data_IF_168102622516
#
_entry.id   IF_168102622516
#
_cell.length_a   1.000
_cell.length_b   1.000
_cell.length_c   1.000
_cell.angle_alpha   90.00
_cell.angle_beta   90.00
_cell.angle_gamma   90.00
#
_symmetry.space_group_name_H-M   'P 1'
#
loop_
_entity.id
_entity.type
_entity.pdbx_description
1 polymer ?
#
# COMPACT_ATOMS: atom_id res chain seq x y z
N UNK A 1 15.71 19.14 38.70
CA UNK A 1 15.34 19.50 37.15
C UNK A 1 15.33 17.87 36.84
N UNK A 2 16.57 17.14 37.42
CA UNK A 2 16.83 15.47 36.81
C UNK A 2 15.17 14.67 36.89
N UNK A 3 14.44 15.10 37.73
CA UNK A 3 13.45 14.14 38.25
C UNK A 3 12.27 14.50 37.17
N UNK A 4 11.98 15.08 36.29
CA UNK A 4 10.95 15.40 35.49
C UNK A 4 11.35 14.52 33.73
N UNK A 5 12.44 14.56 33.58
CA UNK A 5 13.17 13.77 32.46
C UNK A 5 13.44 12.51 32.69
N UNK A 6 13.10 11.92 34.04
CA UNK A 6 12.93 10.15 33.94
C UNK A 6 12.00 9.69 34.23
N UNK A 7 10.68 10.49 33.47
CA UNK A 7 9.75 9.39 33.72
C UNK A 7 10.23 8.02 32.50
N UNK A 8 10.59 7.21 32.75
CA UNK A 8 10.73 6.03 32.35
C UNK A 8 9.62 5.22 32.01
N UNK A 9 9.02 5.26 30.64
CA UNK A 9 7.63 4.75 30.30
C UNK A 9 7.88 3.23 31.05
N UNK A 10 6.46 3.17 31.74
CA UNK A 10 6.52 2.05 32.42
C UNK A 10 6.75 0.40 31.84
N UNK A 11 7.05 -0.69 32.26
CA UNK A 11 7.34 -1.40 31.12
C UNK A 11 6.37 -1.68 30.22
N UNK A 12 4.87 -1.59 30.66
CA UNK A 12 3.50 -1.78 29.73
C UNK A 12 3.85 -0.72 28.46
N UNK A 13 3.78 0.51 29.08
CA UNK A 13 3.97 1.41 27.40
C UNK A 13 5.14 1.02 26.62
N UNK A 14 6.21 0.43 27.42
CA UNK A 14 7.04 0.59 26.50
C UNK A 14 6.87 -0.70 25.20
N UNK A 15 5.87 -1.92 26.20
CA UNK A 15 5.82 -3.08 25.18
C UNK A 15 4.32 -2.43 24.22
N UNK A 16 3.61 -1.34 24.60
CA UNK A 16 2.80 -1.23 23.87
C UNK A 16 3.23 -0.27 23.10
N UNK A 17 4.15 0.41 22.93
CA UNK A 17 5.10 1.27 22.36
C UNK A 17 5.54 0.67 21.03
N UNK A 18 6.52 -0.20 21.54
CA UNK A 18 7.17 -1.52 20.50
C UNK A 18 6.42 -2.13 19.73
N UNK A 19 5.23 -2.24 20.14
CA UNK A 19 4.08 -3.28 19.52
C UNK A 19 3.27 -2.86 18.47
N UNK A 20 3.18 -1.69 18.64
CA UNK A 20 2.99 -0.80 17.89
C UNK A 20 3.58 0.14 16.96
N UNK A 21 4.89 0.20 17.21
CA UNK A 21 5.81 0.16 15.64
C UNK A 21 5.93 -1.14 14.79
N UNK A 22 6.25 -2.14 15.85
CA UNK A 22 6.14 -3.74 15.29
C UNK A 22 5.53 -4.03 14.39
N UNK A 23 4.19 -3.83 15.08
CA UNK A 23 2.69 -4.24 14.15
C UNK A 23 2.23 -2.92 13.25
N UNK A 24 2.11 -2.02 13.78
CA UNK A 24 1.57 -0.76 12.65
C UNK A 24 2.44 0.10 11.24
N UNK A 25 3.82 -0.02 11.76
CA UNK A 25 4.87 0.69 10.85
C UNK A 25 4.37 -0.72 9.62
N UNK A 26 5.06 -1.76 9.53
CA UNK A 26 4.42 -3.08 8.53
C UNK A 26 2.75 -2.75 7.72
N UNK A 27 1.86 -2.29 8.98
CA UNK A 27 0.24 -2.23 8.52
C UNK A 27 0.33 -1.14 7.89
N UNK A 28 0.59 0.11 8.44
CA UNK A 28 0.45 1.32 7.52
C UNK A 28 1.22 1.53 6.13
N UNK A 29 2.73 0.56 5.76
CA UNK A 29 3.32 0.53 4.98
C UNK A 29 2.13 -0.22 3.89
N UNK A 30 1.64 -1.14 4.19
CA UNK A 30 0.86 -2.33 3.12
C UNK A 30 -0.49 -1.17 3.12
N UNK A 31 -1.02 -0.67 4.17
CA UNK A 31 -1.84 0.32 4.15
C UNK A 31 -1.66 1.52 2.81
N UNK A 32 -0.53 1.79 2.39
CA UNK A 32 -0.17 2.70 2.09
C UNK A 32 0.27 2.61 0.21
N UNK A 33 0.47 0.90 0.32
CA UNK A 33 1.02 0.45 -1.66
C UNK A 33 -0.34 0.02 -1.46
N UNK A 34 -1.58 -0.30 -1.10
CA UNK A 34 -3.13 -0.58 -1.35
C UNK A 34 -3.50 1.02 -1.73
N UNK A 35 -3.36 1.77 -1.17
CA UNK A 35 -4.38 3.29 -1.51
C UNK A 35 -3.40 3.60 -3.04
N UNK A 36 -1.97 3.35 -3.19
CA UNK A 36 -1.38 3.82 -4.38
C UNK A 36 -2.07 2.63 -5.37
N UNK A 37 -2.15 1.41 -5.31
CA UNK A 37 -2.81 0.22 -5.89
C UNK A 37 -4.13 1.26 -6.15
N UNK A 38 -4.83 1.47 -5.53
CA UNK A 38 -6.07 2.02 -5.78
C UNK A 38 -6.24 3.31 -6.64
N UNK A 39 -5.41 3.94 -6.80
CA UNK A 39 -5.18 5.30 -7.84
C UNK A 39 -4.42 4.83 -9.38
N UNK A 40 -4.30 3.66 -9.58
CA UNK A 40 -3.43 2.96 -10.48
C UNK A 40 -2.01 3.68 -10.23
N UNK A 41 -1.51 4.37 -9.57
CA UNK A 41 -0.31 4.63 -9.49
C UNK A 41 0.83 3.63 -8.75
N UNK A 42 2.17 3.55 -9.10
CA UNK A 42 3.50 2.88 -9.33
C UNK A 42 3.37 2.75 -8.25
N UNK A 43 3.49 1.22 -7.48
CA UNK A 43 3.45 0.56 -6.07
C UNK A 43 5.12 0.56 -5.97
N UNK A 44 5.54 1.26 -4.91
CA UNK A 44 7.35 0.98 -3.86
C UNK A 44 7.01 -0.40 -3.80
N UNK A 45 8.55 -0.19 -3.54
CA UNK A 45 8.86 -1.57 -3.49
C UNK A 45 8.52 -1.39 -1.60
N UNK A 46 8.12 -2.30 -1.05
CA UNK A 46 7.71 -2.68 0.28
C UNK A 46 8.87 -2.09 1.37
N UNK A 47 10.31 -2.22 1.07
CA UNK A 47 11.15 -1.35 1.85
C UNK A 47 11.07 -0.03 1.66
N UNK A 48 10.67 0.35 0.49
CA UNK A 48 10.84 2.02 0.28
C UNK A 48 9.40 2.26 1.08
N UNK A 49 7.77 1.59 1.01
CA UNK A 49 7.12 2.43 1.88
C UNK A 49 7.69 1.42 3.30
N UNK A 50 7.89 1.22 4.03
CA UNK A 50 8.35 1.19 5.03
C UNK A 50 9.39 2.23 5.82
N UNK A 51 9.87 2.98 4.91
CA UNK A 51 10.84 4.19 4.68
C UNK A 51 10.02 5.54 4.91
N UNK A 52 9.22 5.09 3.88
CA UNK A 52 8.28 6.83 3.67
C UNK A 52 7.37 6.93 4.70
N UNK A 53 6.77 5.91 5.13
CA UNK A 53 5.39 6.44 6.32
C UNK A 53 6.66 6.47 6.98
N UNK A 54 7.08 6.76 7.92
CA UNK A 54 8.18 7.08 9.01
C UNK A 54 8.77 8.43 8.85
N UNK A 55 9.19 8.29 7.99
CA UNK A 55 9.39 9.69 7.01
C UNK A 55 8.79 10.44 7.34
N UNK A 56 7.73 10.87 6.49
CA UNK A 56 6.29 11.83 6.79
C UNK A 56 5.76 11.29 7.82
N UNK A 57 6.04 10.76 8.81
CA UNK A 57 4.98 10.80 10.64
C UNK A 57 6.37 12.00 10.99
N UNK A 58 7.75 11.58 10.79
CA UNK A 58 8.34 12.18 11.22
C UNK A 58 8.49 13.85 10.95
N UNK A 59 8.32 13.89 9.65
CA UNK A 59 8.53 15.16 9.37
C UNK A 59 7.29 16.35 9.70
N UNK A 60 6.10 15.51 9.68
CA UNK A 60 4.91 15.64 10.37
C UNK A 60 5.19 16.11 11.57
N UNK A 61 5.69 15.15 12.80
CA UNK A 61 5.51 15.53 14.29
C UNK A 61 6.67 17.17 14.46
N UNK A 62 7.91 16.67 13.09
CA UNK A 62 8.87 18.28 13.67
C UNK A 62 8.02 19.29 13.61
N UNK A 63 7.03 18.88 12.40
CA UNK A 63 6.61 20.39 11.57
C UNK A 63 5.43 20.81 13.05
N UNK A 64 4.59 19.81 13.62
CA UNK A 64 4.07 20.28 14.44
C UNK A 64 4.60 20.99 15.27
N UNK A 65 6.03 20.13 15.98
CA UNK A 65 6.83 20.64 16.74
C UNK A 65 7.51 22.27 17.29
N UNK A 66 7.78 22.60 15.70
CA UNK A 66 8.34 23.99 15.70
C UNK A 66 7.29 24.96 15.71
N UNK A 67 6.48 24.63 14.64
CA UNK A 67 5.13 25.47 14.89
C UNK A 67 4.64 25.87 16.27
N UNK A 68 4.42 24.63 17.02
CA UNK A 68 3.86 24.70 18.50
C UNK A 68 5.16 25.45 19.66
N UNK A 69 6.42 25.39 19.17
CA UNK A 69 6.87 26.27 19.31
C UNK A 69 6.89 27.31 19.40
N UNK A 70 7.19 27.75 18.12
CA UNK A 70 6.56 29.39 17.21
C UNK A 70 5.32 29.78 18.35
N UNK A 71 4.39 28.95 18.37
CA UNK A 71 3.30 29.87 19.24
C UNK A 71 3.55 30.05 20.99
N UNK A 72 4.26 28.98 21.20
CA UNK A 72 5.04 28.93 22.81
C UNK A 72 5.46 30.70 22.75
N UNK A 73 6.62 30.96 21.91
CA UNK A 73 7.13 32.15 21.81
C UNK A 73 6.21 33.26 21.66
N UNK A 74 5.25 33.14 20.99
CA UNK A 74 4.59 34.23 20.94
C UNK A 74 3.23 34.70 22.12
N UNK A 75 3.53 33.41 22.69
CA UNK A 75 2.51 33.36 24.25
C UNK A 75 3.23 34.17 25.41
N UNK A 76 4.59 33.49 25.24
CA UNK A 76 5.42 33.79 26.22
C UNK A 76 5.25 34.55 27.58
N UNK A 77 4.85 35.88 27.14
CA UNK A 77 4.73 37.41 27.78
C UNK A 77 3.37 37.00 28.12
N UNK A 78 2.52 35.71 28.17
CA UNK A 78 1.22 36.07 29.20
C UNK A 78 1.48 35.35 30.37
N UNK A 79 0.50 36.05 31.73
CA UNK A 79 1.12 35.77 33.02
C UNK A 79 0.64 34.03 33.36
N UNK A 80 -0.17 33.47 32.53
CA UNK A 80 -0.85 32.11 32.47
C UNK A 80 0.46 31.50 32.39
N UNK A 81 1.10 31.55 30.74
CA UNK A 81 2.42 30.52 30.51
C UNK A 81 3.57 30.92 31.40
N UNK A 82 3.66 32.19 32.13
CA UNK A 82 4.80 32.31 33.27
C UNK A 82 4.97 31.82 34.41
N UNK A 83 3.33 30.97 34.48
CA UNK A 83 3.05 30.92 36.10
C UNK A 83 3.89 29.02 35.57
N UNK A 84 4.26 28.35 34.02
CA UNK A 84 4.38 27.00 33.73
C UNK A 84 6.21 26.95 33.67
N UNK A 85 6.47 25.78 33.90
CA UNK A 85 8.03 25.83 33.35
C UNK A 85 8.15 26.01 32.10
N UNK A 86 7.58 26.17 31.24
CA UNK A 86 7.61 26.00 29.82
C UNK A 86 7.88 27.75 29.47
N UNK A 87 7.38 28.78 30.23
CA UNK A 87 7.46 29.93 30.53
C UNK A 87 8.74 30.62 30.77
N UNK A 88 9.59 30.07 31.06
CA UNK A 88 11.09 30.64 32.26
C UNK A 88 11.85 30.95 31.28
N UNK A 89 12.37 32.06 31.14
CA UNK A 89 13.58 32.29 30.81
C UNK A 89 14.58 31.54 29.89
N UNK A 90 14.81 30.41 30.36
CA UNK A 90 15.62 29.70 30.07
C UNK A 90 15.12 28.27 29.73
N UNK A 91 13.77 28.30 28.76
CA UNK A 91 13.38 27.00 28.37
C UNK A 91 13.46 27.24 27.02
N UNK A 92 14.10 26.48 26.67
CA UNK A 92 14.56 26.42 24.59
C UNK A 92 13.85 25.33 24.34
N UNK A 93 14.10 25.78 22.54
CA UNK A 93 13.67 24.62 22.00
C UNK A 93 13.70 22.99 22.42
N UNK A 94 14.99 22.75 22.51
CA UNK A 94 15.50 21.36 22.90
C UNK A 94 14.39 20.86 24.08
N UNK A 95 14.39 21.66 25.20
CA UNK A 95 13.48 21.36 26.00
C UNK A 95 11.97 20.75 25.77
N UNK A 96 11.77 21.89 24.57
CA UNK A 96 10.54 21.12 24.06
C UNK A 96 10.08 20.14 23.60
N UNK A 97 11.36 20.15 22.27
CA UNK A 97 11.03 18.84 21.47
C UNK A 97 10.63 17.61 22.15
N UNK A 98 11.08 17.52 23.49
CA UNK A 98 11.32 16.30 24.57
C UNK A 98 9.96 16.15 25.54
N UNK A 99 9.04 17.68 25.44
CA UNK A 99 8.16 17.87 25.99
C UNK A 99 6.96 16.58 25.03
N UNK A 100 6.02 16.59 26.52
CA UNK A 100 5.10 15.75 26.05
C UNK A 100 4.12 16.01 24.99
N UNK A 101 3.56 15.60 24.10
CA UNK A 101 2.54 16.14 22.96
C UNK A 101 1.03 16.65 23.51
N UNK A 102 0.63 15.87 24.66
CA UNK A 102 -0.54 16.84 25.13
C UNK A 102 -0.54 18.03 25.84
N UNK A 103 1.16 18.34 26.31
CA UNK A 103 1.24 19.72 26.89
C UNK A 103 1.61 20.52 25.65
N UNK A 104 2.23 20.39 24.56
CA UNK A 104 2.12 20.79 23.18
C UNK A 104 0.85 21.40 23.13
N UNK A 105 0.01 20.57 22.75
CA UNK A 105 -1.48 20.46 22.30
C UNK A 105 -2.15 21.53 23.36
N UNK A 106 -2.03 21.58 24.71
CA UNK A 106 -2.41 22.65 25.36
C UNK A 106 -2.01 23.42 25.69
N UNK A 107 -0.94 23.78 24.88
CA UNK A 107 -0.28 25.18 24.78
C UNK A 107 -0.93 26.21 23.31
N UNK A 108 -0.43 24.92 22.65
CA UNK A 108 -1.60 25.92 21.07
C UNK A 108 -3.10 25.83 21.15
N UNK A 109 -4.00 25.16 21.92
CA UNK A 109 -4.64 25.34 22.21
C UNK A 109 -5.25 26.56 23.55
N UNK A 110 -4.57 27.35 24.14
CA UNK A 110 -4.82 28.80 23.97
C UNK A 110 -5.30 29.42 23.34
N UNK A 111 -5.11 29.61 22.47
CA UNK A 111 -5.53 30.09 20.49
C UNK A 111 -6.21 29.53 20.06
N UNK A 112 -7.90 29.12 20.08
CA UNK A 112 -8.59 28.67 19.56
C UNK A 112 -8.57 28.32 18.29
N UNK A 113 -8.13 29.38 17.63
CA UNK A 113 -8.22 29.60 16.13
C UNK A 113 -6.87 28.91 15.66
N UNK A 114 -6.01 29.47 16.32
CA UNK A 114 -4.15 28.77 15.86
C UNK A 114 -4.25 27.20 15.73
N UNK A 115 -4.92 26.57 16.92
CA UNK A 115 -4.82 25.04 17.04
C UNK A 115 -5.26 24.22 15.82
N UNK A 116 -6.20 25.24 14.99
CA UNK A 116 -6.99 23.96 14.24
C UNK A 116 -6.24 24.29 12.73
N UNK A 117 -5.41 25.56 12.88
CA UNK A 117 -4.69 26.46 11.34
C UNK A 117 -3.55 25.22 11.42
N UNK A 118 -2.74 24.97 12.40
CA UNK A 118 -1.44 24.94 13.21
C UNK A 118 -1.73 22.68 12.53
N UNK A 119 -2.72 22.24 12.73
CA UNK A 119 -2.68 21.27 12.36
C UNK A 119 -3.37 20.96 10.70
N UNK A 120 -4.00 22.05 10.27
CA UNK A 120 -4.08 21.98 8.66
C UNK A 120 -2.53 22.20 8.59
N UNK A 121 -1.60 23.22 8.48
CA UNK A 121 -0.12 23.38 8.14
C UNK A 121 0.50 22.14 8.36
N UNK A 122 0.44 21.32 9.60
CA UNK A 122 1.10 19.61 9.31
C UNK A 122 0.79 19.01 8.50
N UNK A 123 -0.48 18.61 8.30
CA UNK A 123 -1.23 18.09 7.27
C UNK A 123 -0.83 18.41 5.96
N UNK A 124 -0.12 19.58 5.43
CA UNK A 124 -0.43 20.21 4.28
C UNK A 124 1.37 19.72 4.23
N UNK A 125 1.93 20.19 4.91
CA UNK A 125 3.61 19.80 5.07
C UNK A 125 3.77 18.24 5.01
N UNK A 126 2.13 17.15 5.80
CA UNK A 126 2.89 15.76 5.65
C UNK A 126 2.41 15.14 3.89
N UNK A 127 1.51 15.49 3.23
CA UNK A 127 0.96 15.54 2.25
C UNK A 127 2.15 16.16 0.90
N UNK A 128 2.89 17.46 1.47
CA UNK A 128 3.86 17.72 0.20
C UNK A 128 5.25 16.56 0.81
N UNK A 129 5.62 16.26 1.97
CA UNK A 129 6.56 15.30 2.06
C UNK A 129 6.42 13.48 1.13
N UNK A 130 4.75 13.29 1.66
CA UNK A 130 4.31 12.25 0.67
C UNK A 130 4.43 12.70 -1.23
N UNK A 131 4.48 13.34 -1.35
CA UNK A 131 4.44 13.85 -3.17
C UNK A 131 5.99 14.19 -3.27
N UNK A 132 6.42 14.43 -2.25
CA UNK A 132 8.19 14.14 -2.53
C UNK A 132 9.04 13.35 -3.00
N UNK A 133 8.59 12.05 -1.98
CA UNK A 133 8.87 10.85 -1.94
C UNK A 133 8.67 9.95 -2.88
N UNK A 134 7.04 10.12 -2.98
CA UNK A 134 5.95 9.33 -4.47
C UNK A 134 6.68 9.71 -5.92
N UNK A 135 6.64 10.88 -5.96
CA UNK A 135 7.11 11.51 -7.45
C UNK A 135 5.96 11.52 -7.95
N UNK A 136 4.75 11.51 -7.39
CA UNK A 136 3.03 11.77 -8.01
C UNK A 136 2.94 13.18 -7.62
N UNK A 137 1.34 13.77 -8.97
CA UNK A 137 0.88 14.38 -8.95
C UNK A 137 0.11 15.04 -7.70
N UNK A 138 -0.19 16.21 -7.85
CA UNK A 138 -0.14 16.66 -6.11
C UNK A 138 -1.59 16.29 -5.74
N UNK A 139 -1.87 17.04 -6.92
CA UNK A 139 -3.66 16.29 -6.85
C UNK A 139 -3.95 15.24 -6.26
N UNK A 140 -3.57 14.02 -7.02
CA UNK A 140 -3.54 12.32 -6.73
C UNK A 140 -2.78 12.44 -4.97
N UNK A 141 -1.78 12.52 -4.79
CA UNK A 141 -0.92 12.47 -3.72
C UNK A 141 -1.90 12.89 -2.76
N UNK A 142 -2.77 14.00 -2.54
CA UNK A 142 -3.69 14.43 -1.78
C UNK A 142 -4.56 13.35 -1.36
N UNK A 143 -5.48 12.91 -2.64
CA UNK A 143 -6.14 11.52 -1.91
C UNK A 143 -5.79 10.55 -1.42
N UNK A 144 -4.65 10.37 -2.01
CA UNK A 144 -3.59 8.99 -1.46
C UNK A 144 -3.63 9.51 0.27
N UNK A 145 -2.81 10.35 0.16
CA UNK A 145 -2.64 10.76 1.74
C UNK A 145 -3.68 10.51 2.85
N UNK A 146 -5.02 11.38 2.10
CA UNK A 146 -6.16 11.45 2.60
C UNK A 146 -7.11 9.80 3.21
N UNK A 147 -6.92 9.26 2.30
CA UNK A 147 -7.16 7.97 2.21
C UNK A 147 -6.23 7.01 2.90
N UNK A 148 -4.82 7.25 2.76
CA UNK A 148 -4.12 6.31 3.82
C UNK A 148 -4.19 6.82 5.05
N UNK A 149 -4.38 7.92 5.71
CA UNK A 149 -4.76 8.40 6.84
C UNK A 149 -5.90 7.96 7.77
N UNK A 150 -7.02 7.88 6.76
CA UNK A 150 -8.41 7.37 6.83
C UNK A 150 -8.42 5.87 7.56
N UNK A 151 -7.46 4.80 6.43
CA UNK A 151 -6.85 3.67 7.05
C UNK A 151 -6.52 3.42 7.69
N UNK A 152 -5.54 4.15 8.37
CA UNK A 152 -4.52 3.59 9.61
C UNK A 152 -4.92 4.21 10.69
N UNK A 153 -6.03 5.45 10.90
CA UNK A 153 -6.96 5.36 11.84
C UNK A 153 -7.47 4.17 12.48
N UNK A 154 -8.35 3.99 11.10
CA UNK A 154 -9.46 2.57 11.38
C UNK A 154 -8.73 1.42 11.42
N UNK A 155 -7.52 1.09 10.88
CA UNK A 155 -6.45 -0.15 11.57
C UNK A 155 -6.10 0.34 13.02
N UNK A 156 -5.04 1.24 13.27
CA UNK A 156 -5.21 1.53 14.49
C UNK A 156 -6.01 1.21 15.73
N UNK A 157 -7.74 1.70 15.52
CA UNK A 157 -8.18 1.82 16.45
C UNK A 157 -9.21 0.42 16.21
N UNK A 158 -8.84 -0.81 15.23
CA UNK A 158 -9.22 -2.31 15.45
C UNK A 158 -8.00 -2.96 16.34
N UNK A 159 -6.29 -2.24 16.16
CA UNK A 159 -5.43 -3.08 16.86
C UNK A 159 -5.50 -2.67 18.22
N UNK A 160 -6.10 -1.53 18.68
CA UNK A 160 -6.34 -0.94 20.03
C UNK A 160 -7.22 -1.99 20.73
N UNK A 161 -8.21 -2.02 19.70
CA UNK A 161 -9.56 -2.92 20.79
C UNK A 161 -9.10 -3.96 20.93
N UNK A 162 -8.59 -4.84 19.87
CA UNK A 162 -8.32 -6.44 19.96
C UNK A 162 -6.83 -6.48 20.81
N UNK A 163 -5.93 -5.51 21.03
CA UNK A 163 -4.97 -5.26 22.57
C UNK A 163 -5.56 -5.44 23.50
N UNK A 164 -6.69 -4.12 23.40
CA UNK A 164 -7.56 -4.36 25.08
C UNK A 164 -8.27 -5.53 25.59
N UNK A 165 -8.67 -6.24 24.35
CA UNK A 165 -9.49 -7.71 24.74
C UNK A 165 -8.83 -8.53 24.85
N UNK A 166 -7.65 -8.71 24.58
CA UNK A 166 -6.75 -9.74 24.48
C UNK A 166 -6.35 -9.66 25.54
N UNK A 167 -5.65 -8.38 26.55
CA UNK A 167 -5.57 -7.55 27.74
C UNK A 167 -6.17 -8.27 28.85
N UNK A 168 -7.50 -7.82 27.98
CA UNK A 168 -8.97 -8.41 29.38
C UNK A 168 -9.00 -9.99 29.58
N UNK A 169 -8.74 -10.65 28.62
CA UNK A 169 -8.86 -11.98 28.55
C UNK A 169 -7.60 -12.79 28.89
N UNK A 170 -6.54 -12.32 28.79
CA UNK A 170 -4.99 -12.94 29.06
C UNK A 170 -5.07 -12.45 30.80
N UNK A 171 -6.14 -12.26 31.53
CA UNK A 171 -6.19 -12.23 33.46
C UNK A 171 -5.23 -11.58 33.75
N UNK A 172 -4.21 -10.63 33.68
CA UNK A 172 -3.77 -9.61 34.27
C UNK A 172 -4.22 -8.50 34.83
N UNK A 173 -5.34 -8.90 35.43
CA UNK A 173 -6.17 -8.25 36.49
C UNK A 173 -5.26 -8.57 37.82
N UNK A 174 -4.29 -7.72 38.18
CA UNK A 174 -3.68 -7.35 39.39
C UNK A 174 -4.90 -7.42 40.29
N UNK A 175 -5.47 -8.54 41.50
CA UNK A 175 -6.33 -8.29 42.30
C UNK A 175 -7.54 -7.77 42.34
N UNK A 176 -8.69 -8.78 41.41
CA UNK A 176 -9.56 -8.72 42.65
C UNK A 176 -10.69 -10.47 42.55
N UNK A 177 -10.16 -11.42 43.73
CA UNK A 177 -11.27 -12.57 42.90
C UNK A 177 -12.47 -12.53 43.11
N UNK A 178 -13.41 -13.28 42.22
CA UNK A 178 -14.41 -13.40 42.12
C UNK A 178 -14.60 -14.58 41.66
N UNK A 179 -15.21 -15.69 42.73
CA UNK A 179 -15.33 -16.90 42.15
C UNK A 179 -16.08 -17.40 40.55
N UNK A 180 -15.61 -17.80 39.97
CA UNK A 180 -16.57 -18.10 38.64
C UNK A 180 -17.45 -19.52 38.82
N UNK A 181 -16.94 -19.85 39.05
CA UNK A 181 -17.78 -21.63 39.53
C UNK A 181 -19.44 -21.80 40.21
N UNK A 182 -19.13 -20.60 41.20
CA UNK A 182 -20.49 -20.53 41.76
C UNK A 182 -21.47 -20.02 41.08
N UNK A 183 -20.57 -19.30 39.71
CA UNK A 183 -21.83 -18.16 38.86
C UNK A 183 -22.36 -19.28 37.90
N UNK A 184 -22.13 -20.40 37.83
CA UNK A 184 -22.26 -21.22 36.48
C UNK A 184 -23.22 -22.44 37.06
N UNK A 185 -22.94 -22.66 38.20
CA UNK A 185 -24.08 -23.71 39.15
C UNK A 185 -25.69 -23.16 38.90
N UNK A 186 -25.80 -21.73 39.09
CA UNK A 186 -26.85 -21.16 39.31
C UNK A 186 -27.63 -20.69 38.28
N UNK A 187 -26.67 -21.00 37.38
CA UNK A 187 -27.43 -20.70 35.53
C UNK A 187 -28.06 -21.51 35.07
N UNK A 188 -27.31 -22.77 35.31
CA UNK A 188 -28.44 -24.12 34.64
C UNK A 188 -29.60 -24.91 35.53
N UNK A 189 -29.58 -24.31 36.55
CA UNK A 189 -31.13 -24.62 37.58
C UNK A 189 -32.01 -24.01 37.17
N UNK A 190 -32.32 -22.71 36.25
CA UNK A 190 -33.17 -21.73 35.57
C UNK A 190 -33.74 -22.22 34.70
N UNK A 191 -33.03 -22.54 33.51
CA UNK A 191 -33.51 -22.58 32.25
C UNK A 191 -34.55 -24.17 32.17
N UNK A 192 -35.75 -24.13 31.94
CA UNK A 192 -36.36 -24.71 31.05
C UNK A 192 -37.99 -23.71 30.85
N UNK A 193 -37.91 -23.99 29.50
CA UNK A 193 -39.33 -23.98 27.99
C UNK A 193 -40.07 -22.66 28.63
N UNK A 194 -40.41 -21.89 29.11
CA UNK A 194 -41.58 -20.38 29.27
C UNK A 194 -40.80 -19.50 28.97
N UNK A 195 -39.23 -19.57 28.71
CA UNK A 195 -38.49 -18.42 28.79
C UNK A 195 -37.80 -18.16 27.37
N UNK A 196 -39.02 -18.36 26.37
CA UNK A 196 -38.37 -17.55 25.14
C UNK A 196 -38.79 -16.12 25.07
N UNK A 197 -40.41 -16.10 25.69
CA UNK A 197 -41.01 -14.69 25.62
C UNK A 197 -40.52 -14.04 26.90
N UNK A 198 -40.28 -14.72 27.97
CA UNK A 198 -39.12 -13.36 29.13
C UNK A 198 -37.66 -13.34 28.49
N UNK A 199 -37.25 -14.26 28.04
CA UNK A 199 -36.06 -13.39 27.08
C UNK A 199 -36.13 -12.34 25.89
N UNK A 200 -36.92 -12.23 25.65
CA UNK A 200 -37.70 -10.73 24.85
C UNK A 200 -37.82 -9.53 25.50
N UNK A 201 -38.49 -9.94 26.33
CA UNK A 201 -38.61 -8.79 27.53
C UNK A 201 -37.68 -8.10 28.41
N UNK A 202 -36.78 -9.02 28.60
CA UNK A 202 -35.56 -9.33 29.40
C UNK A 202 -34.36 -8.36 28.44
N UNK A 203 -34.65 -8.71 27.44
CA UNK A 203 -33.69 -8.03 26.19
C UNK A 203 -34.11 -6.68 26.03
N UNK A 204 -35.24 -6.85 25.98
CA UNK A 204 -35.63 -5.09 25.77
C UNK A 204 -35.68 -4.20 27.04
N UNK A 205 -35.74 -4.67 28.20
CA UNK A 205 -35.44 -3.80 29.66
C UNK A 205 -33.91 -4.44 29.61
N UNK A 206 -32.95 -4.89 29.15
CA UNK A 206 -31.48 -5.28 29.27
C UNK A 206 -31.21 -3.65 28.08
N UNK A 207 -31.32 -3.73 26.88
CA UNK A 207 -31.55 -2.85 26.00
C UNK A 207 -31.93 -1.32 26.45
N UNK A 208 -33.11 -1.40 27.09
CA UNK A 208 -33.56 0.26 27.82
C UNK A 208 -32.29 0.26 28.88
N UNK A 209 -32.18 -0.74 29.74
CA UNK A 209 -31.02 -0.36 30.15
C UNK A 209 -29.68 -0.06 30.00
N UNK A 210 -29.36 -0.27 29.36
CA UNK A 210 -27.74 -0.27 28.03
C UNK A 210 -28.29 1.14 27.39
N UNK A 211 -29.50 1.30 26.74
CA UNK A 211 -29.47 2.61 26.42
C UNK A 211 -29.33 3.74 27.19
N UNK A 212 -30.14 3.74 28.70
CA UNK A 212 -29.80 4.49 29.64
C UNK A 212 -28.45 4.86 29.90
N UNK A 213 -27.74 4.10 30.08
CA UNK A 213 -26.43 4.02 30.40
C UNK A 213 -25.22 4.25 29.75
N UNK A 214 -26.00 4.17 28.18
CA UNK A 214 -24.96 4.74 26.76
C UNK A 214 -25.23 6.47 27.00
N UNK A 215 -27.02 6.69 27.37
CA UNK A 215 -27.28 8.24 27.42
C UNK A 215 -26.04 8.79 28.90
N UNK A 216 -26.11 8.23 29.72
CA UNK A 216 -25.87 8.63 30.58
C UNK A 216 -24.13 9.23 30.94
N UNK A 217 -23.55 8.31 30.40
CA UNK A 217 -22.26 7.74 29.74
C UNK A 217 -21.73 9.22 28.63
N UNK A 218 -23.07 9.34 27.91
CA UNK A 218 -22.37 10.21 26.37
C UNK A 218 -22.87 12.08 26.42
N UNK A 219 -23.99 12.03 27.66
CA UNK A 219 -24.47 13.35 28.21
C UNK A 219 -23.28 14.35 28.69
N UNK A 220 -22.36 14.09 29.52
CA UNK A 220 -21.14 14.96 29.37
C UNK A 220 -20.37 14.97 28.20
N UNK A 221 -19.87 14.26 27.51
CA UNK A 221 -19.39 14.54 26.16
C UNK A 221 -20.17 15.09 25.25
N UNK A 222 -21.59 14.80 25.17
CA UNK A 222 -22.43 15.85 24.93
C UNK A 222 -22.29 17.17 24.89
N UNK A 223 -22.48 17.39 25.86
CA UNK A 223 -22.21 18.78 26.91
C UNK A 223 -21.24 19.74 26.33
N UNK A 224 -19.66 18.92 26.59
CA UNK A 224 -18.66 19.32 26.14
C UNK A 224 -18.41 19.51 24.59
N UNK A 225 -19.05 18.71 23.89
CA UNK A 225 -19.26 19.41 22.25
C UNK A 225 -19.99 20.55 22.35
N UNK A 226 -21.35 20.38 22.62
CA UNK A 226 -22.30 21.89 22.46
C UNK A 226 -21.53 22.82 23.05
N UNK A 227 -20.90 22.70 24.32
CA UNK A 227 -19.64 24.18 24.79
C UNK A 227 -18.86 24.57 23.56
N UNK A 228 -17.70 23.49 22.54
CA UNK A 228 -17.20 23.82 22.01
C UNK A 228 -17.70 24.00 20.57
N UNK A 229 -18.70 23.95 20.61
CA UNK A 229 -19.63 24.36 19.47
C UNK A 229 -20.48 25.43 19.39
N UNK A 230 -20.35 26.05 20.34
CA UNK A 230 -21.53 27.04 20.45
C UNK A 230 -21.01 28.49 19.63
N UNK A 231 -19.62 28.50 19.68
CA UNK A 231 -19.54 29.91 18.84
C UNK A 231 -20.08 29.97 17.06
N UNK A 232 -19.95 28.59 17.02
CA UNK A 232 -20.48 28.29 15.20
C UNK A 232 -22.54 28.02 15.42
N UNK A 233 -22.80 27.85 16.19
CA UNK A 233 -24.22 27.49 16.91
C UNK A 233 -25.10 28.96 17.21
N UNK A 234 -24.34 29.57 17.46
CA UNK A 234 -24.76 31.04 18.36
C UNK A 234 -25.02 31.70 17.06
N UNK A 235 -24.32 31.51 15.90
CA UNK A 235 -24.46 32.01 14.50
C UNK A 235 -25.52 31.81 13.96
N UNK A 236 -26.10 30.65 14.24
CA UNK A 236 -27.19 30.02 13.22
C UNK A 236 -28.88 30.49 13.37
N UNK A 237 -29.58 30.80 12.62
CA UNK A 237 -30.94 31.28 13.10
C UNK A 237 -31.48 30.88 14.07
N UNK A 238 -32.25 30.99 14.79
CA UNK A 238 -33.20 31.38 16.27
C UNK A 238 -33.77 29.71 16.22
N UNK A 239 -34.69 29.72 15.47
CA UNK A 239 -35.19 28.21 15.21
C UNK A 239 -34.14 27.25 15.56
N UNK A 240 -32.86 27.21 14.68
CA UNK A 240 -32.19 26.01 14.77
C UNK A 240 -31.44 26.00 15.98
N UNK A 241 -30.77 26.60 16.72
CA UNK A 241 -30.78 26.59 18.45
C UNK A 241 -31.55 26.16 18.84
N UNK A 242 -32.88 26.66 19.29
CA UNK A 242 -33.89 26.19 20.19
C UNK A 242 -34.23 24.61 19.57
N UNK A 243 -33.80 24.09 18.33
CA UNK A 243 -34.38 22.68 18.26
C UNK A 243 -32.72 22.15 18.29
N UNK A 244 -31.63 22.32 18.55
CA UNK A 244 -30.42 21.96 18.99
C UNK A 244 -30.81 21.52 20.30
N UNK A 245 -30.87 22.75 21.15
CA UNK A 245 -30.94 22.86 22.40
C UNK A 245 -32.21 21.85 23.10
N UNK A 246 -33.10 21.90 22.58
CA UNK A 246 -34.27 20.96 22.89
C UNK A 246 -33.87 19.58 22.83
N UNK A 247 -32.99 19.08 23.01
CA UNK A 247 -32.40 17.64 22.39
C UNK A 247 -32.12 17.25 20.70
N UNK A 248 -32.48 18.28 19.79
CA UNK A 248 -31.90 18.04 18.42
C UNK A 248 -30.24 17.66 18.29
N UNK A 249 -29.40 17.74 19.01
CA UNK A 249 -28.33 17.08 18.96
C UNK A 249 -27.64 15.91 18.66
N UNK A 250 -29.06 15.09 19.27
CA UNK A 250 -29.51 13.41 19.42
C UNK A 250 -29.30 12.84 18.10
N UNK A 251 -30.35 14.03 17.35
CA UNK A 251 -30.76 13.70 16.11
C UNK A 251 -29.79 13.95 15.07
N UNK A 252 -28.96 14.85 15.12
CA UNK A 252 -27.66 15.17 14.71
C UNK A 252 -26.67 13.94 14.53
N UNK A 253 -26.40 13.69 15.62
CA UNK A 253 -25.23 12.67 15.60
C UNK A 253 -25.99 11.04 15.33
N UNK A 254 -27.25 10.97 15.35
CA UNK A 254 -28.17 9.79 15.03
C UNK A 254 -27.91 9.80 13.52
N UNK A 255 -28.31 10.87 12.35
CA UNK A 255 -28.18 11.18 11.25
C UNK A 255 -26.73 11.00 10.69
N UNK A 256 -25.50 11.54 11.15
CA UNK A 256 -23.98 11.20 11.17
C UNK A 256 -23.68 9.84 10.98
N UNK A 257 -24.58 9.54 12.37
CA UNK A 257 -24.10 7.88 12.14
C UNK A 257 -24.73 6.78 10.98
N UNK A 258 -26.13 7.42 10.74
CA UNK A 258 -26.69 6.89 9.85
C UNK A 258 -25.99 7.11 8.35
N UNK A 259 -25.16 8.34 8.08
CA UNK A 259 -24.85 8.80 6.79
C UNK A 259 -23.03 7.79 7.14
N UNK A 260 -22.23 7.85 8.07
CA UNK A 260 -21.32 7.06 7.88
C UNK A 260 -21.32 5.60 7.88
N UNK A 261 -22.29 5.08 8.62
CA UNK A 261 -23.06 3.86 8.31
C UNK A 261 -23.17 3.15 7.15
N UNK A 262 -23.80 4.45 6.01
CA UNK A 262 -24.25 4.05 4.51
C UNK A 262 -23.06 4.36 3.64
N UNK A 263 -22.41 5.21 4.03
CA UNK A 263 -20.32 5.56 3.51
C UNK A 263 -19.66 3.83 3.99
N UNK A 264 -19.24 3.12 5.10
CA UNK A 264 -18.84 2.41 5.46
C UNK A 264 -19.60 1.18 4.83
N UNK A 265 -20.52 1.16 4.28
CA UNK A 265 -21.44 0.01 3.75
C UNK A 265 -21.16 -0.28 2.31
N UNK A 266 -21.03 1.17 1.74
CA UNK A 266 -20.58 1.45 0.46
C UNK A 266 -19.22 1.11 0.36
N UNK A 267 -18.40 1.50 1.24
CA UNK A 267 -16.92 1.08 1.04
C UNK A 267 -16.49 -0.24 1.30
N UNK A 268 -17.55 -0.61 2.47
CA UNK A 268 -17.63 -2.29 2.23
C UNK A 268 -17.97 -3.22 0.80
N UNK A 269 -19.01 -2.68 0.54
CA UNK A 269 -19.50 -3.13 -0.68
C UNK A 269 -18.49 -2.88 -1.87
N UNK A 270 -17.78 -1.86 -1.42
CA UNK A 270 -16.62 -1.70 -2.91
C UNK A 270 -15.80 -2.62 -2.60
N UNK A 271 -15.01 -2.59 -1.46
CA UNK A 271 -13.92 -3.49 -0.78
C UNK A 271 -14.61 -5.11 -1.27
N UNK A 272 -15.56 -5.25 -0.35
CA UNK A 272 -16.70 -6.92 -1.26
C UNK A 272 -16.63 -7.31 -2.98
N UNK A 273 -17.05 -5.77 -3.72
CA UNK A 273 -16.62 -6.03 -5.16
C UNK A 273 -15.11 -5.96 -5.66
N UNK A 274 -14.42 -5.61 -4.47
CA UNK A 274 -13.28 -5.45 -5.13
C UNK A 274 -12.56 -7.18 -4.95
N UNK A 275 -12.87 -7.51 -4.13
CA UNK A 275 -12.97 -9.17 -3.59
C UNK A 275 -13.96 -9.86 -4.20
N UNK A 276 -14.96 -9.81 -4.79
CA UNK A 276 -15.80 -10.71 -5.90
C UNK A 276 -16.37 -9.71 -7.07
N UNK A 277 -15.46 -8.97 -7.47
CA UNK A 277 -14.62 -9.09 -8.88
C UNK A 277 -13.88 -10.04 -8.54
N UNK A 278 -14.05 -11.18 -8.90
CA UNK A 278 -13.66 -12.69 -8.99
C UNK A 278 -12.27 -12.04 -10.09
N UNK A 279 -11.14 -11.95 -9.58
CA UNK A 279 -9.63 -11.32 -9.88
C UNK A 279 -9.80 -11.98 -11.09
N UNK A 280 -9.72 -11.32 -12.38
CA UNK A 280 -9.49 -12.17 -13.97
C UNK A 280 -8.12 -12.72 -13.89
N UNK A 281 -7.11 -12.09 -12.80
CA UNK A 281 -6.06 -12.45 -12.97
C UNK A 281 -5.58 -13.68 -12.00
N UNK A 282 -6.38 -14.36 -10.82
CA UNK A 282 -6.71 -15.38 -10.59
C UNK A 282 -6.93 -16.77 -11.03
N UNK A 283 -8.52 -16.18 -12.01
CA UNK A 283 -8.46 -17.17 -12.98
C UNK A 283 -7.01 -17.35 -13.91
N UNK A 284 -6.40 -16.36 -14.61
CA UNK A 284 -5.58 -16.19 -15.52
C UNK A 284 -3.96 -16.66 -14.63
N UNK A 285 -3.78 -16.59 -13.21
CA UNK A 285 -2.74 -17.39 -12.68
C UNK A 285 -3.27 -18.58 -12.00
N UNK A 286 -4.06 -18.88 -11.88
CA UNK A 286 -4.26 -20.35 -11.96
C UNK A 286 -3.76 -20.94 -13.29
N UNK A 287 -4.60 -20.68 -14.68
CA UNK A 287 -4.49 -20.78 -15.88
C UNK A 287 -2.68 -20.90 -15.89
N UNK A 288 -1.99 -19.88 -15.65
CA UNK A 288 -0.86 -19.90 -16.27
C UNK A 288 0.05 -20.89 -14.94
N UNK A 289 -0.31 -21.46 -13.92
CA UNK A 289 0.27 -22.12 -13.01
C UNK A 289 0.07 -23.67 -13.31
N UNK A 290 -1.39 -23.61 -13.90
CA UNK A 290 -1.82 -24.80 -14.78
C UNK A 290 -0.59 -24.81 -15.57
N UNK A 291 -0.48 -24.03 -16.89
CA UNK A 291 0.19 -24.35 -17.97
C UNK A 291 2.03 -24.14 -17.14
N UNK A 292 2.42 -23.62 -16.66
CA UNK A 292 3.50 -23.83 -15.70
C UNK A 292 3.91 -25.42 -15.35
N UNK A 293 2.44 -25.80 -14.80
CA UNK A 293 2.70 -27.37 -14.18
C UNK A 293 2.44 -27.88 -15.20
N UNK A 294 1.41 -27.64 -16.53
CA UNK A 294 2.06 -28.72 -17.55
C UNK A 294 3.21 -28.77 -18.64
N UNK A 295 4.08 -27.80 -18.33
CA UNK A 295 5.42 -27.27 -19.34
C UNK A 295 4.79 -27.21 -20.42
N UNK A 296 4.33 -26.13 -20.65
CA UNK A 296 3.82 -25.33 -22.08
C UNK A 296 5.23 -24.34 -22.33
N UNK A 297 5.56 -23.32 -21.01
CA UNK A 297 6.61 -22.77 -21.10
C UNK A 297 8.25 -23.06 -21.36
N UNK A 298 8.31 -24.10 -21.23
CA UNK A 298 9.50 -24.65 -21.10
C UNK A 298 10.08 -25.02 -22.65
N UNK A 299 10.68 -24.26 -23.25
CA UNK A 299 11.60 -24.48 -24.52
C UNK A 299 12.63 -25.30 -24.18
N UNK A 300 13.42 -26.36 -24.74
CA UNK A 300 14.26 -27.34 -24.40
C UNK A 300 14.85 -27.09 -26.37
N UNK A 301 15.98 -26.08 -26.17
CA UNK A 301 16.87 -25.83 -27.49
C UNK A 301 17.64 -27.23 -28.10
N UNK A 302 17.45 -28.17 -27.66
CA UNK A 302 18.53 -29.29 -27.68
C UNK A 302 17.37 -30.58 -28.74
N UNK A 303 16.36 -30.00 -28.52
CA UNK A 303 15.22 -30.83 -29.97
C UNK A 303 14.91 -29.65 -30.56
N UNK A 304 15.65 -28.69 -30.80
CA UNK A 304 14.94 -27.86 -31.88
C UNK A 304 15.82 -28.32 -33.58
N UNK A 305 15.00 -28.79 -34.32
CA UNK A 305 15.70 -28.66 -35.96
C UNK A 305 16.14 -27.52 -35.89
N UNK A 306 17.04 -27.76 -36.84
CA UNK A 306 18.21 -26.20 -37.45
C UNK A 306 17.05 -25.98 -38.61
N UNK A 307 17.00 -24.45 -38.61
CA UNK A 307 16.64 -24.04 -40.40
C UNK A 307 16.36 -24.75 -41.23
N UNK A 308 15.47 -24.89 -41.81
CA UNK A 308 15.27 -26.01 -42.76
C UNK A 308 15.92 -25.64 -44.31
N UNK A 309 16.39 -23.62 -44.21
CA UNK A 309 16.67 -22.90 -45.35
C UNK A 309 18.24 -22.79 -45.40
N UNK A 310 18.73 -22.67 -46.23
CA UNK A 310 20.15 -22.30 -46.48
C UNK A 310 20.59 -20.74 -45.91
N UNK A 311 21.29 -20.21 -45.24
CA UNK A 311 21.74 -19.28 -44.91
C UNK A 311 21.74 -18.40 -45.98
N UNK A 312 20.98 -16.87 -46.20
CA UNK A 312 20.87 -16.48 -47.14
C UNK A 312 22.43 -15.06 -47.16
N UNK A 313 22.15 -13.96 -48.00
CA UNK A 313 23.14 -13.33 -48.31
C UNK A 313 23.51 -12.39 -47.09
N UNK A 314 22.05 -11.93 -46.53
CA UNK A 314 22.04 -11.11 -45.10
C UNK A 314 22.28 -12.13 -43.79
N UNK A 315 22.99 -11.72 -43.16
CA UNK A 315 23.34 -12.96 -41.67
C UNK A 315 22.76 -11.66 -40.61
N UNK A 316 22.64 -11.95 -39.81
CA UNK A 316 22.29 -11.47 -38.54
C UNK A 316 23.83 -11.58 -37.72
N UNK A 317 24.11 -10.88 -37.27
CA UNK A 317 25.14 -10.70 -36.32
C UNK A 317 25.04 -10.57 -34.84
N UNK A 318 25.02 -11.37 -34.13
CA UNK A 318 25.14 -10.71 -32.14
C UNK A 318 26.45 -10.41 -31.55
N UNK A 319 26.60 -9.41 -31.53
CA UNK A 319 27.92 -8.72 -31.29
C UNK A 319 29.14 -9.00 -31.63
N UNK A 320 28.96 -8.98 -33.17
CA UNK A 320 30.02 -9.29 -34.23
C UNK A 320 29.61 -10.67 -34.61
N UNK A 321 29.00 -11.86 -33.64
CA UNK A 321 29.24 -13.47 -33.80
C UNK A 321 28.21 -13.37 -35.06
N UNK A 322 28.53 -13.59 -36.28
CA UNK A 322 27.31 -14.39 -36.85
C UNK A 322 26.66 -15.92 -36.59
N UNK A 323 25.05 -15.20 -36.80
CA UNK A 323 23.81 -16.40 -36.08
C UNK A 323 22.59 -16.31 -36.97
N UNK A 324 21.93 -17.31 -36.64
CA UNK A 324 20.77 -17.54 -36.97
C UNK A 324 19.57 -17.63 -36.18
N UNK A 325 18.35 -17.17 -36.39
CA UNK A 325 17.35 -17.05 -35.42
C UNK A 325 16.74 -18.68 -35.44
N UNK A 326 16.52 -18.92 -34.48
CA UNK A 326 15.78 -20.12 -33.98
C UNK A 326 14.31 -20.33 -33.45
N UNK A 327 14.21 -19.18 -32.24
CA UNK A 327 12.99 -19.17 -31.45
C UNK A 327 12.91 -17.82 -31.23
N UNK A 328 11.57 -17.15 -31.68
CA UNK A 328 11.08 -16.06 -30.97
C UNK A 328 9.66 -16.37 -30.02
N UNK A 329 10.15 -15.57 -28.81
CA UNK A 329 9.41 -15.10 -27.93
C UNK A 329 9.00 -14.37 -27.55
N UNK A 330 7.44 -13.75 -27.50
CA UNK A 330 6.85 -12.33 -27.51
C UNK A 330 5.64 -12.51 -26.11
N UNK A 331 5.82 -11.47 -24.98
CA UNK A 331 5.14 -11.14 -23.93
C UNK A 331 4.67 -10.00 -24.24
N UNK A 332 3.43 -9.50 -23.75
CA UNK A 332 2.85 -7.99 -23.86
C UNK A 332 3.67 -7.54 -22.51
N UNK A 333 3.29 -6.23 -22.43
CA UNK A 333 4.30 -5.41 -20.78
C UNK A 333 2.60 -4.93 -20.18
N UNK A 334 2.08 -5.76 -19.36
CA UNK A 334 0.88 -5.53 -18.54
C UNK A 334 -0.26 -6.02 -19.31
N UNK A 335 -1.22 -5.63 -18.98
CA UNK A 335 -2.57 -5.97 -19.01
C UNK A 335 -3.33 -5.18 -20.24
N UNK A 336 -3.10 -4.03 -20.64
CA UNK A 336 -3.68 -3.03 -21.40
C UNK A 336 -2.85 -3.25 -22.77
N UNK A 337 -3.54 -3.24 -23.79
CA UNK A 337 -3.15 -3.08 -25.51
C UNK A 337 -3.97 -3.66 -26.41
N UNK A 338 -3.50 -4.60 -27.81
CA UNK A 338 -3.92 -5.75 -28.45
C UNK A 338 -3.39 -7.02 -27.95
N UNK A 339 -4.20 -7.84 -28.37
CA UNK A 339 -2.99 -9.15 -28.15
C UNK A 339 -2.53 -9.81 -29.02
N UNK A 340 -1.21 -9.94 -28.55
CA UNK A 340 0.04 -10.64 -29.68
C UNK A 340 -0.56 -11.67 -30.72
N UNK A 341 -0.29 -11.93 -31.62
CA UNK A 341 -0.25 -12.69 -33.00
C UNK A 341 1.03 -12.95 -33.50
N UNK A 342 1.02 -14.57 -33.93
CA UNK A 342 2.29 -14.95 -34.23
C UNK A 342 2.75 -14.32 -35.18
N UNK A 343 1.82 -14.13 -36.76
CA UNK A 343 1.97 -12.90 -37.40
C UNK A 343 2.62 -11.90 -37.07
N UNK A 344 2.83 -11.16 -36.13
CA UNK A 344 3.18 -9.93 -35.82
C UNK A 344 4.66 -9.96 -35.84
N UNK A 345 5.36 -11.01 -35.50
CA UNK A 345 6.73 -11.10 -35.45
C UNK A 345 7.98 -10.70 -36.23
N UNK A 346 7.22 -10.82 -37.66
CA UNK A 346 8.52 -10.12 -38.46
C UNK A 346 8.57 -8.82 -38.55
N UNK A 347 7.10 -7.89 -37.70
CA UNK A 347 6.93 -6.55 -38.35
C UNK A 347 7.77 -5.96 -36.63
N UNK A 348 7.31 -7.27 -35.63
CA UNK A 348 8.18 -6.79 -34.41
C UNK A 348 9.47 -7.12 -34.00
N UNK A 349 10.16 -7.71 -35.15
CA UNK A 349 11.50 -7.77 -35.71
C UNK A 349 12.08 -6.31 -36.42
N UNK A 350 11.40 -6.10 -37.47
CA UNK A 350 11.82 -5.51 -38.28
C UNK A 350 11.36 -3.70 -37.87
N UNK A 351 10.93 -3.55 -36.68
CA UNK A 351 10.89 -2.62 -35.74
C UNK A 351 12.13 -2.30 -34.74
N UNK A 352 12.27 -3.56 -34.22
CA UNK A 352 13.54 -3.54 -33.66
C UNK A 352 14.99 -3.49 -34.55
N UNK A 353 15.61 -4.53 -35.40
CA UNK A 353 15.98 -3.66 -36.65
C UNK A 353 15.92 -4.28 -37.93
N UNK A 354 15.82 -3.00 -38.24
CA UNK A 354 15.09 -2.98 -39.55
C UNK A 354 16.03 -4.33 -40.88
N UNK A 355 15.25 -5.15 -41.66
CA UNK A 355 15.96 -5.83 -42.41
C UNK A 355 15.58 -7.10 -41.53
N UNK A 356 15.49 -7.63 -40.01
CA UNK A 356 15.44 -8.81 -39.47
C UNK A 356 14.08 -9.48 -39.30
N UNK A 357 13.15 -8.55 -39.62
CA UNK A 357 12.23 -9.19 -40.28
C UNK A 357 12.11 -10.32 -41.61
N UNK A 358 12.63 -10.04 -42.47
CA UNK A 358 13.05 -10.51 -43.69
C UNK A 358 13.90 -11.88 -43.16
N UNK A 359 14.84 -11.70 -42.50
CA UNK A 359 15.88 -12.80 -42.27
C UNK A 359 15.18 -13.62 -41.38
N UNK A 360 14.55 -12.92 -40.33
CA UNK A 360 13.19 -14.13 -39.83
C UNK A 360 13.24 -15.30 -40.56
N UNK A 361 12.23 -15.05 -41.47
CA UNK A 361 11.17 -15.66 -42.99
C UNK A 361 11.77 -16.42 -43.64
N UNK A 362 13.03 -15.63 -44.06
CA UNK A 362 14.34 -16.88 -44.50
C UNK A 362 14.44 -18.02 -43.40
N UNK A 363 15.09 -18.06 -42.07
CA UNK A 363 15.12 -18.70 -40.84
C UNK A 363 13.85 -19.90 -40.59
N UNK A 364 12.60 -19.46 -40.90
CA UNK A 364 11.60 -19.80 -39.90
C UNK A 364 11.71 -20.54 -38.60
N UNK A 365 12.18 -19.48 -37.75
CA UNK A 365 12.20 -19.41 -36.09
C UNK A 365 10.73 -20.28 -35.87
N UNK A 366 10.73 -20.98 -34.52
CA UNK A 366 9.40 -21.37 -34.38
C UNK A 366 9.03 -20.01 -33.17
N UNK A 367 7.62 -19.49 -33.59
CA UNK A 367 7.49 -18.25 -32.76
C UNK A 367 6.54 -18.84 -31.81
N UNK A 368 6.59 -18.39 -30.65
CA UNK A 368 5.89 -18.72 -29.03
C UNK A 368 5.42 -16.96 -28.77
N UNK A 369 3.74 -17.12 -27.96
CA UNK A 369 3.57 -15.83 -27.40
C UNK A 369 3.33 -16.56 -26.30
N UNK A 370 3.70 -15.79 -24.97
CA UNK A 370 3.89 -16.23 -23.60
C UNK A 370 2.79 -14.97 -23.30
N UNK A 371 2.54 -15.64 -21.64
CA UNK A 371 1.49 -14.74 -20.99
C UNK A 371 2.24 -13.41 -20.93
N UNK A 372 0.96 -12.48 -20.25
CA UNK A 372 1.68 -10.87 -20.21
C UNK A 372 2.72 -10.94 -19.04
N UNK A 373 3.67 -10.38 -19.10
CA UNK A 373 4.38 -9.67 -18.23
C UNK A 373 4.34 -8.57 -17.40
N UNK A 374 4.61 -8.03 -16.06
CA UNK A 374 4.65 -6.90 -15.64
C UNK A 374 5.79 -6.64 -15.66
N UNK A 375 7.09 -6.93 -15.61
CA UNK A 375 8.36 -6.23 -15.52
C UNK A 375 9.37 -6.72 -16.41
N UNK A 376 10.10 -5.80 -16.71
CA UNK A 376 11.41 -6.33 -18.10
C UNK A 376 12.51 -7.38 -17.22
N UNK A 377 12.55 -7.59 -15.83
CA UNK A 377 13.54 -8.39 -14.81
C UNK A 377 12.48 -9.57 -14.76
N UNK A 378 11.24 -9.71 -15.04
CA UNK A 378 10.44 -10.24 -14.48
C UNK A 378 10.57 -11.71 -15.51
N UNK A 379 10.30 -11.14 -17.53
CA UNK A 379 10.63 -11.44 -18.18
C UNK A 379 12.17 -12.00 -18.70
N UNK A 380 12.94 -11.63 -18.48
CA UNK A 380 14.70 -11.81 -18.50
C UNK A 380 14.62 -13.15 -17.61
N UNK A 381 14.03 -13.09 -16.01
CA UNK A 381 14.33 -14.16 -15.48
C UNK A 381 13.71 -15.76 -15.71
N UNK A 382 12.39 -15.37 -16.52
CA UNK A 382 11.72 -16.24 -16.56
C UNK A 382 12.48 -16.99 -18.07
N UNK A 383 12.40 -15.94 -19.31
CA UNK A 383 12.85 -16.47 -20.38
C UNK A 383 14.29 -17.36 -19.80
N UNK A 384 15.60 -16.41 -19.36
CA UNK A 384 16.34 -17.43 -19.27
C UNK A 384 16.34 -18.76 -18.11
N UNK A 385 15.36 -19.01 -17.59
CA UNK A 385 15.14 -20.04 -16.49
C UNK A 385 14.17 -21.32 -17.09
N UNK A 386 13.46 -21.08 -18.16
CA UNK A 386 12.37 -21.70 -19.09
C UNK A 386 12.86 -22.14 -20.46
N UNK A 387 13.67 -21.61 -20.59
CA UNK A 387 15.01 -21.68 -21.75
C UNK A 387 15.78 -22.98 -21.55
N UNK A 388 15.95 -24.13 -21.94
CA UNK A 388 17.57 -24.83 -21.64
C UNK A 388 17.86 -25.01 -22.90
N UNK A 389 19.19 -24.31 -22.87
CA UNK A 389 20.14 -24.31 -23.67
C UNK A 389 20.98 -26.24 -23.67
N UNK A 390 21.53 -26.64 -24.48
CA UNK A 390 22.48 -28.47 -24.17
C UNK A 390 23.59 -28.29 -23.43
N UNK A 391 24.11 -27.17 -23.52
CA UNK A 391 25.60 -27.18 -23.14
C UNK A 391 25.59 -26.83 -21.61
N UNK A 392 26.62 -27.29 -20.57
CA UNK A 392 26.31 -26.68 -19.57
C UNK A 392 27.13 -25.39 -19.22
N UNK A 393 26.37 -24.60 -18.17
CA UNK A 393 26.96 -23.23 -18.13
C UNK A 393 28.10 -23.32 -17.66
N UNK A 394 28.63 -22.11 -18.11
CA UNK A 394 30.12 -21.48 -18.40
C UNK A 394 31.58 -22.80 -19.30
N UNK A 395 30.31 -23.05 -20.44
CA UNK A 395 31.15 -23.93 -21.35
C UNK A 395 30.85 -22.83 -22.35
N UNK A 396 31.82 -23.04 -23.53
CA UNK A 396 31.42 -22.85 -24.68
C UNK A 396 30.27 -23.20 -25.42
N UNK A 397 29.16 -22.52 -26.15
CA UNK A 397 27.77 -22.67 -26.75
C UNK A 397 27.49 -22.43 -27.74
N UNK A 398 27.16 -22.76 -28.69
CA UNK A 398 26.52 -22.19 -30.20
C UNK A 398 25.48 -21.16 -29.85
N UNK A 399 24.54 -21.09 -28.89
CA UNK A 399 23.44 -20.63 -28.40
C UNK A 399 23.82 -19.04 -27.77
N UNK A 400 23.16 -18.05 -28.29
CA UNK A 400 22.90 -16.60 -27.76
C UNK A 400 21.78 -16.34 -27.64
N UNK A 401 21.08 -16.08 -26.47
CA UNK A 401 19.96 -16.00 -25.75
C UNK A 401 19.86 -14.27 -25.95
N UNK A 402 19.18 -13.71 -26.59
CA UNK A 402 19.29 -12.41 -26.31
C UNK A 402 17.62 -12.21 -25.90
N UNK A 403 17.54 -11.03 -24.70
CA UNK A 403 16.34 -10.93 -24.52
C UNK A 403 15.97 -8.99 -23.23
N UNK A 404 15.15 -8.60 -24.37
CA UNK A 404 14.79 -7.10 -23.65
C UNK A 404 13.73 -6.73 -23.70
N UNK A 405 12.65 -5.95 -23.74
CA UNK A 405 11.59 -4.72 -23.96
C UNK A 405 11.85 -4.26 -25.60
N UNK A 406 10.74 -3.91 -26.34
CA UNK A 406 10.53 -3.49 -27.39
C UNK A 406 9.51 -2.08 -27.03
N UNK A 407 9.72 -1.19 -27.08
CA UNK A 407 8.40 0.24 -26.99
C UNK A 407 8.07 0.59 -28.51
N UNK A 408 6.79 -0.35 -28.98
CA UNK A 408 6.60 -0.07 -30.66
C UNK A 408 4.98 1.54 -29.86
N UNK A 409 5.56 2.23 -30.74
CA UNK A 409 4.72 3.36 -29.66
C UNK A 409 4.18 3.63 -28.31
N UNK A 410 2.92 3.66 -28.14
CA UNK A 410 2.68 3.77 -26.98
C UNK A 410 2.60 2.10 -26.39
N UNK A 411 2.24 1.11 -27.05
CA UNK A 411 2.78 -0.53 -26.52
C UNK A 411 4.11 -0.69 -26.11
N UNK A 412 4.30 -1.59 -25.13
CA UNK A 412 4.86 -2.08 -24.58
C UNK A 412 5.46 -3.75 -24.50
N UNK A 413 6.49 -4.20 -25.71
CA UNK A 413 6.54 -5.57 -25.68
C UNK A 413 7.58 -6.33 -24.89
N UNK A 414 7.62 -7.30 -24.55
CA UNK A 414 8.90 -8.11 -23.92
C UNK A 414 9.44 -9.21 -24.85
N UNK A 415 10.72 -9.42 -25.50
CA UNK A 415 11.21 -10.21 -26.62
C UNK A 415 12.42 -10.83 -26.23
N UNK A 416 12.19 -12.20 -26.42
CA UNK A 416 13.27 -12.69 -26.15
C UNK A 416 13.98 -13.75 -27.39
N UNK A 417 14.85 -14.28 -28.19
CA UNK A 417 14.75 -14.49 -28.97
C UNK A 417 16.37 -15.05 -28.33
N UNK A 418 16.52 -16.55 -28.96
CA UNK A 418 17.45 -17.28 -29.00
C UNK A 418 17.86 -17.31 -30.37
N UNK A 419 19.27 -17.67 -30.60
CA UNK A 419 20.16 -17.43 -31.79
C UNK A 419 20.95 -18.68 -31.15
N UNK A 420 21.43 -18.86 -33.18
CA UNK A 420 22.56 -20.07 -33.21
C UNK A 420 23.19 -19.97 -33.83
N UNK A 421 25.08 -19.52 -33.37
CA UNK A 421 26.09 -18.94 -33.99
C UNK A 421 26.93 -20.14 -34.83
N UNK A 422 27.20 -19.81 -35.69
CA UNK A 422 28.28 -20.12 -36.54
C UNK A 422 29.67 -21.11 -35.87
N UNK A 423 29.84 -20.50 -34.79
CA UNK A 423 31.28 -21.15 -34.01
C UNK A 423 30.45 -20.84 -32.50
N UNK A 424 30.92 -21.89 -31.20
CA UNK A 424 30.98 -22.00 -30.20
C UNK A 424 31.59 -20.77 -29.30
N UNK A 425 30.65 -19.68 -28.32
CA UNK A 425 31.30 -18.99 -27.94
C UNK A 425 30.99 -18.86 -26.19
N UNK A 426 31.27 -17.44 -25.72
CA UNK A 426 31.10 -17.40 -24.49
C UNK A 426 29.85 -16.79 -24.04
N UNK A 427 29.25 -16.19 -25.00
CA UNK A 427 28.16 -15.17 -24.78
C UNK A 427 26.73 -15.69 -24.92
N UNK A 428 26.63 -16.79 -24.27
CA UNK A 428 25.40 -16.78 -23.66
C UNK A 428 23.91 -16.14 -23.51
N UNK A 429 23.58 -15.69 -22.76
CA UNK A 429 22.62 -14.39 -22.10
C UNK A 429 23.24 -13.03 -22.26
N UNK A 430 22.12 -12.20 -22.92
CA UNK A 430 22.30 -10.90 -23.47
C UNK A 430 21.13 -10.36 -22.96
N UNK A 431 20.65 -9.50 -21.85
CA UNK A 431 19.67 -8.62 -21.26
C UNK A 431 19.78 -7.70 -21.97
N UNK A 432 19.21 -6.98 -22.80
CA UNK A 432 18.88 -5.67 -23.55
C UNK A 432 18.41 -5.08 -22.39
N UNK A 433 18.92 -3.79 -21.93
CA UNK A 433 18.32 -2.60 -21.22
C UNK A 433 17.68 -1.72 -22.12
N UNK A 434 16.46 -0.96 -21.79
CA UNK A 434 15.98 -0.16 -22.75
C UNK A 434 15.71 -0.61 -24.46
N UNK A 435 15.97 0.42 -24.92
CA UNK A 435 15.93 0.34 -26.85
C UNK A 435 17.14 0.08 -27.06
N UNK A 436 17.99 -1.06 -26.61
CA UNK A 436 19.73 -0.91 -27.29
C UNK A 436 19.67 -2.10 -27.93
N UNK A 437 18.91 -2.46 -28.81
CA UNK A 437 18.97 -3.64 -29.55
C UNK A 437 19.36 -3.86 -30.47
N UNK A 438 20.23 -2.35 -31.19
CA UNK A 438 21.10 -1.51 -32.05
C UNK A 438 22.58 -2.26 -31.66
N UNK A 439 22.83 -2.03 -30.64
CA UNK A 439 24.13 -1.88 -30.20
C UNK A 439 24.61 -3.55 -30.04
N UNK A 440 23.51 -4.49 -29.69
CA UNK A 440 23.75 -6.27 -29.69
C UNK A 440 22.90 -6.67 -31.27
N UNK A 441 22.45 -6.27 -32.37
CA UNK A 441 22.23 -6.90 -33.36
C UNK A 441 22.69 -6.05 -34.24
N UNK A 442 23.51 -6.46 -35.49
CA UNK A 442 23.39 -5.91 -36.85
C UNK A 442 23.53 -7.03 -37.65
N UNK A 443 22.55 -6.67 -39.16
CA UNK A 443 22.90 -7.09 -39.98
C UNK A 443 23.93 -6.65 -41.01
N UNK A 444 24.76 -7.97 -41.28
CA UNK A 444 25.79 -8.14 -42.24
C UNK A 444 25.24 -9.18 -43.43
N UNK A 445 25.81 -8.52 -45.22
CA UNK A 445 25.97 -9.28 -46.08
C UNK A 445 26.86 -9.59 -46.44
N UNK A 446 27.13 -10.83 -46.09
CA UNK A 446 28.25 -12.00 -47.01
C UNK A 446 28.64 -11.93 -48.32
N UNK A 447 29.62 -10.94 -48.41
CA UNK A 447 30.11 -10.89 -49.90
C UNK A 447 30.59 -11.93 -50.99
#
# INVERSE_FOLDING_TARGET
MDSLLHHNLTQAQWVSFITLLVIGLPVAAYILRTCLSLFNEEMPSYGRAMFIVPAVALGAYLAFDVLSYLVLLAIRDSKVIQRTPYGQPGFGFSQWLFTALPIKWSVVSFIPLIRYTLVFIVIAIAGILQVFFLTIPFRKALFIFAAQWAANLFAYFIISNVLHFSSGLMGHSSGLHIDMQTLHDKYEAVVSNDKAKEAISETNETVKTGLHAVHERADPILKELKENLKPITDRLPATINHFLDSGGWWLVIGLLSMIFFFWARSLWYKIKRSFRKGNANKKKLLLSSEKWAAGELFEDLSKMTPPINRPGKDRVTVKGIPARIYLIIMAKAGGSGPDLSESQSEAILDYVLSGLGEVSSRDYPRVKIWEPQYSPEGFTQIFNQNIRVPEPKGTKSNWILANGAVKMGRDKIYLGIAFFADQPNLVRNIAITGDQWLDVLRIETLA
#
